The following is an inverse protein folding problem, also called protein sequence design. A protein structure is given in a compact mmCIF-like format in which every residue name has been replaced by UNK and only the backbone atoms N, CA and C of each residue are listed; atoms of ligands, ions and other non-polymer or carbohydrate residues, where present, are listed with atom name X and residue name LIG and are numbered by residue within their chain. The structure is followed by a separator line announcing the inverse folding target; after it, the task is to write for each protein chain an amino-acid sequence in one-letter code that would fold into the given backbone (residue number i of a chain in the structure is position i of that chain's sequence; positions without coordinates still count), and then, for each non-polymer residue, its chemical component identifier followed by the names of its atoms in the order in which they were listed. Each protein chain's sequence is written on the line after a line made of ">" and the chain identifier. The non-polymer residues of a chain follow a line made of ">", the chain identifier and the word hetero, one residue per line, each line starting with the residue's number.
data_IF_343183277512
#
_entry.id   IF_343183277512
#
_cell.length_a   1.000
_cell.length_b   1.000
_cell.length_c   1.000
_cell.angle_alpha   90.00
_cell.angle_beta   90.00
_cell.angle_gamma   90.00
#
_symmetry.space_group_name_H-M   'P 1'
#
loop_
_entity.id
_entity.type
_entity.pdbx_description
1 polymer ?
#
# COMPACT_ATOMS: atom_id res chain seq x y z
N UNK A 1 -2.53 54.01 31.43
CA UNK A 1 -3.26 52.66 30.97
C UNK A 1 -2.13 51.56 31.54
N UNK A 2 -2.78 50.22 32.34
CA UNK A 2 -1.69 50.14 33.00
C UNK A 2 -1.40 48.71 32.36
N UNK A 3 0.33 48.92 32.51
CA UNK A 3 0.97 47.70 31.48
C UNK A 3 0.72 46.42 31.51
N UNK A 4 0.10 46.21 32.72
CA UNK A 4 -1.10 44.60 32.87
C UNK A 4 -2.15 44.12 31.83
N UNK A 5 -2.42 45.49 31.63
CA UNK A 5 -4.03 45.23 30.39
C UNK A 5 -3.35 44.86 29.11
N UNK A 6 -2.65 45.81 28.63
CA UNK A 6 -1.83 45.73 27.78
C UNK A 6 -1.84 44.26 27.21
N UNK A 7 -0.76 43.57 28.42
CA UNK A 7 0.05 42.20 27.91
C UNK A 7 -1.60 41.42 27.81
N UNK A 8 -2.27 41.61 28.68
CA UNK A 8 -3.63 40.55 28.79
C UNK A 8 -4.28 40.96 27.20
N UNK A 9 -4.64 41.75 26.89
CA UNK A 9 -5.31 41.81 25.46
C UNK A 9 -4.32 41.70 24.26
N UNK A 10 -3.01 41.66 24.19
CA UNK A 10 -2.43 40.71 23.19
C UNK A 10 -2.31 39.44 23.29
N UNK A 11 -2.17 38.96 24.29
CA UNK A 11 -2.18 37.39 24.75
C UNK A 11 -3.51 36.53 24.31
N UNK A 12 -4.55 37.27 24.56
CA UNK A 12 -5.81 37.11 23.84
C UNK A 12 -5.68 36.87 22.32
N UNK A 13 -5.73 38.25 22.18
CA UNK A 13 -5.60 38.16 20.35
C UNK A 13 -4.39 37.58 19.86
N UNK A 14 -3.37 37.40 20.10
CA UNK A 14 -2.22 35.96 19.82
C UNK A 14 -2.75 34.22 19.95
N UNK A 15 -3.62 34.78 21.09
CA UNK A 15 -3.55 33.08 21.73
C UNK A 15 -4.76 31.95 20.46
N UNK A 16 -5.41 32.77 19.92
CA UNK A 16 -6.41 31.87 19.72
C UNK A 16 -5.70 31.63 18.24
N UNK A 17 -4.78 32.39 17.43
CA UNK A 17 -4.72 32.42 16.03
C UNK A 17 -3.15 31.56 15.92
N UNK A 18 -2.38 31.87 17.23
CA UNK A 18 -1.58 30.61 17.89
C UNK A 18 -1.70 29.34 18.06
N UNK A 19 -2.90 29.17 18.90
CA UNK A 19 -3.49 27.38 18.94
C UNK A 19 -4.16 26.62 17.28
N UNK A 20 -4.73 27.83 16.77
CA UNK A 20 -4.85 27.05 15.42
C UNK A 20 -4.00 26.65 14.54
N UNK A 21 -2.74 27.70 14.16
CA UNK A 21 -1.53 27.34 13.46
C UNK A 21 -1.07 26.40 14.02
N UNK A 22 -0.42 25.68 15.69
CA UNK A 22 -0.44 24.61 16.21
C UNK A 22 -1.26 23.23 15.46
N UNK A 23 -2.62 23.79 15.82
CA UNK A 23 -3.55 22.55 15.08
C UNK A 23 -3.29 22.06 13.88
N UNK A 24 -3.10 23.15 12.82
CA UNK A 24 -3.49 23.41 11.47
C UNK A 24 -1.55 22.68 11.03
N UNK A 25 -1.12 23.09 11.83
CA UNK A 25 0.59 22.01 11.81
C UNK A 25 0.22 21.17 12.11
N UNK A 26 -0.03 20.69 13.50
CA UNK A 26 -0.12 19.13 13.79
C UNK A 26 -1.15 18.46 12.67
N UNK A 27 -1.80 18.63 11.88
CA UNK A 27 -2.37 18.13 11.32
C UNK A 27 -1.38 17.88 9.68
N UNK A 28 -1.35 18.59 9.12
CA UNK A 28 0.27 18.49 8.41
C UNK A 28 1.15 17.43 8.30
N UNK A 29 1.43 17.47 10.02
CA UNK A 29 2.64 16.71 9.86
C UNK A 29 1.67 14.80 10.11
N UNK A 30 0.94 15.10 10.60
CA UNK A 30 0.21 13.84 10.75
C UNK A 30 -0.17 13.53 9.35
N UNK A 31 -1.15 13.86 8.42
CA UNK A 31 -1.16 13.26 7.15
C UNK A 31 0.32 13.28 6.27
N UNK A 32 1.59 13.66 6.62
CA UNK A 32 2.73 13.71 6.28
C UNK A 32 3.27 12.03 6.60
N UNK A 33 3.42 12.09 7.74
CA UNK A 33 3.54 10.93 9.24
C UNK A 33 2.88 9.35 8.99
N UNK A 34 1.92 9.60 9.27
CA UNK A 34 1.17 8.43 9.47
C UNK A 34 0.47 8.01 7.95
N UNK A 35 0.32 8.49 6.76
CA UNK A 35 -0.42 8.21 5.80
C UNK A 35 -1.73 8.31 5.85
N UNK A 36 -2.27 9.45 6.87
CA UNK A 36 -3.49 9.78 6.67
C UNK A 36 -3.92 10.95 5.67
N UNK A 37 -4.10 10.14 4.19
CA UNK A 37 -4.77 11.07 3.43
C UNK A 37 -5.88 11.21 3.60
N UNK A 38 -6.49 12.58 3.18
CA UNK A 38 -7.99 13.07 3.58
C UNK A 38 -9.00 12.53 3.32
N UNK A 39 -8.92 10.95 2.57
CA UNK A 39 -10.01 10.28 2.77
C UNK A 39 -9.47 8.57 3.78
N UNK A 40 -8.46 9.07 4.53
CA UNK A 40 -8.45 8.12 6.04
C UNK A 40 -9.71 7.78 7.12
N UNK A 41 -10.09 8.98 7.00
CA UNK A 41 -11.74 9.61 7.57
C UNK A 41 -10.79 10.57 9.00
N UNK A 42 -10.06 10.95 8.86
CA UNK A 42 -9.32 11.75 9.84
C UNK A 42 -9.68 12.97 10.05
N UNK A 43 -10.23 13.74 8.75
CA UNK A 43 -10.96 15.40 8.88
C UNK A 43 -12.12 15.07 9.48
N UNK A 44 -12.61 16.29 9.62
CA UNK A 44 -13.79 16.52 10.47
C UNK A 44 -15.43 15.97 9.43
N UNK A 45 -15.64 14.79 9.86
CA UNK A 45 -16.97 14.44 9.18
C UNK A 45 -17.12 13.62 8.01
N UNK A 46 -17.33 12.06 8.23
CA UNK A 46 -17.85 11.57 7.27
C UNK A 46 -17.21 11.17 6.36
N UNK A 47 -17.80 9.49 5.91
CA UNK A 47 -17.07 8.26 4.64
C UNK A 47 -15.26 8.28 4.93
N UNK A 48 -14.97 7.68 6.64
CA UNK A 48 -13.82 6.58 6.40
C UNK A 48 -14.06 5.80 5.46
N UNK A 49 -13.68 5.27 4.25
CA UNK A 49 -13.82 4.01 3.50
C UNK A 49 -13.89 3.11 4.17
N UNK A 50 -14.66 2.00 4.48
CA UNK A 50 -13.90 0.68 4.94
C UNK A 50 -13.14 -0.05 3.83
N UNK A 51 -12.78 0.62 3.03
CA UNK A 51 -11.89 0.10 1.61
C UNK A 51 -10.93 0.89 2.27
N UNK A 52 -9.49 0.40 3.13
CA UNK A 52 -8.25 0.51 2.94
C UNK A 52 -7.64 -0.27 2.10
N UNK A 53 -6.31 0.40 1.68
CA UNK A 53 -5.06 -0.23 1.15
C UNK A 53 -4.46 -1.92 1.84
N UNK A 54 -4.38 -1.22 3.09
CA UNK A 54 -3.67 -2.45 4.25
C UNK A 54 -4.94 -3.98 3.67
N UNK A 55 -5.85 -3.56 3.85
CA UNK A 55 -7.42 -4.48 3.54
C UNK A 55 -6.95 -5.29 2.09
N UNK A 56 -5.91 -4.55 1.29
CA UNK A 56 -5.86 -5.32 -0.24
C UNK A 56 -4.79 -5.98 -0.33
N UNK A 57 -4.47 -7.05 -1.07
CA UNK A 57 -2.71 -7.56 -1.14
C UNK A 57 -3.40 -8.04 -2.57
N UNK A 58 -1.87 -7.71 -3.54
CA UNK A 58 -1.34 -7.89 -4.56
C UNK A 58 -1.04 -9.51 -4.14
N UNK A 59 -1.83 -10.40 -4.83
CA UNK A 59 -1.12 -11.83 -5.19
C UNK A 59 -0.59 -12.52 -6.70
N UNK A 60 0.35 -12.61 -6.45
CA UNK A 60 1.40 -12.65 -7.58
C UNK A 60 1.50 -14.47 -7.54
N UNK A 61 1.23 -15.16 -8.40
CA UNK A 61 1.86 -16.72 -8.95
C UNK A 61 2.34 -17.06 -9.71
N UNK A 62 3.42 -17.38 -9.73
CA UNK A 62 3.92 -17.88 -10.92
C UNK A 62 4.07 -19.35 -11.42
N UNK A 63 3.94 -19.70 -12.62
CA UNK A 63 4.55 -20.97 -12.74
C UNK A 63 6.30 -21.20 -13.28
N UNK A 64 6.72 -21.91 -12.94
CA UNK A 64 8.26 -21.92 -13.16
C UNK A 64 8.04 -23.11 -14.50
N UNK A 65 9.31 -23.29 -15.09
CA UNK A 65 9.95 -24.15 -16.06
C UNK A 65 9.25 -25.80 -16.08
N UNK A 66 9.43 -26.07 -14.58
CA UNK A 66 8.68 -27.77 -14.28
C UNK A 66 7.63 -27.54 -14.21
N UNK A 67 7.04 -26.23 -14.20
CA UNK A 67 5.02 -26.33 -14.12
C UNK A 67 4.68 -26.63 -12.47
N UNK A 68 5.86 -26.21 -11.54
CA UNK A 68 5.53 -26.00 -10.75
C UNK A 68 4.76 -24.68 -10.24
N UNK A 69 3.89 -24.50 -9.63
CA UNK A 69 3.14 -23.29 -9.05
C UNK A 69 4.25 -22.56 -7.49
N UNK A 70 4.46 -21.16 -7.76
CA UNK A 70 5.46 -20.42 -7.20
C UNK A 70 4.36 -19.19 -6.90
N UNK A 71 3.99 -18.90 -5.39
CA UNK A 71 3.52 -18.06 -4.56
C UNK A 71 4.77 -16.75 -4.65
N UNK A 72 4.55 -15.28 -5.12
CA UNK A 72 5.47 -14.44 -5.10
C UNK A 72 5.21 -13.33 -4.24
N UNK A 73 5.99 -12.78 -3.28
CA UNK A 73 5.57 -12.26 -1.98
C UNK A 73 5.96 -11.11 -2.68
N UNK A 74 5.00 -9.89 -2.65
CA UNK A 74 5.15 -8.26 -3.34
C UNK A 74 5.48 -7.50 -1.83
N UNK A 75 6.80 -7.56 -1.34
CA UNK A 75 7.32 -7.29 -0.04
C UNK A 75 7.80 -5.25 -0.39
N UNK A 76 7.80 -4.50 0.18
CA UNK A 76 8.11 -2.88 0.41
C UNK A 76 9.32 -3.46 1.13
N UNK A 77 10.12 -2.11 0.57
CA UNK A 77 10.85 -2.23 -0.75
C UNK A 77 11.75 -3.18 -1.38
N UNK A 78 11.61 -3.96 -2.19
CA UNK A 78 11.70 -4.72 -3.21
C UNK A 78 12.70 -3.72 -4.29
N UNK A 79 14.28 -4.12 -4.45
CA UNK A 79 14.70 -3.38 -5.77
C UNK A 79 13.70 -3.15 -7.38
N UNK A 80 12.68 -3.82 -7.50
CA UNK A 80 11.77 -3.51 -7.84
C UNK A 80 10.33 -2.76 -8.05
N UNK A 81 10.10 -2.36 -7.01
CA UNK A 81 8.84 -1.32 -6.63
C UNK A 81 8.63 -0.35 -5.75
N UNK A 82 8.79 0.51 -5.57
CA UNK A 82 8.87 1.68 -4.48
C UNK A 82 7.31 1.18 -3.14
N UNK A 83 7.84 1.64 -2.38
CA UNK A 83 6.52 1.46 -1.62
C UNK A 83 5.23 2.47 -2.13
N UNK A 84 5.31 3.33 -2.59
CA UNK A 84 4.34 4.25 -3.29
C UNK A 84 3.63 3.33 -4.34
N UNK A 85 4.34 2.92 -4.99
CA UNK A 85 3.98 1.98 -6.05
C UNK A 85 3.39 0.87 -6.05
N UNK A 86 3.59 0.37 -5.08
CA UNK A 86 2.60 -0.88 -4.57
C UNK A 86 1.33 -0.51 -3.83
N UNK A 87 1.51 0.73 -2.84
CA UNK A 87 0.45 1.31 -2.42
C UNK A 87 -0.91 1.79 -3.29
N UNK A 88 -0.08 2.87 -4.37
CA UNK A 88 -0.84 2.77 -5.63
C UNK A 88 -1.39 1.40 -6.78
N UNK A 89 -0.78 0.15 -6.73
CA UNK A 89 -1.49 -0.88 -7.53
C UNK A 89 -2.27 -1.36 -6.45
N UNK A 90 -2.37 -1.43 -5.40
CA UNK A 90 -3.23 -2.01 -4.37
C UNK A 90 -4.79 -0.90 -3.99
N UNK A 91 -4.45 0.28 -4.46
CA UNK A 91 -5.75 1.23 -4.47
C UNK A 91 -6.25 1.73 -5.65
N UNK A 92 -5.57 1.07 -6.54
CA UNK A 92 -5.90 1.56 -8.12
C UNK A 92 -5.75 0.30 -9.00
N UNK A 93 -6.37 -1.09 -8.67
CA UNK A 93 -5.69 -1.51 -9.66
C UNK A 93 -6.41 -1.55 -11.13
N UNK A 94 -5.94 -0.74 -11.77
CA UNK A 94 -5.40 -0.67 -13.40
C UNK A 94 -5.18 -1.86 -14.33
N UNK A 95 -5.02 -2.28 -15.39
CA UNK A 95 -5.52 -3.35 -15.97
C UNK A 95 -3.99 -2.86 -16.91
N UNK A 96 -3.60 -2.09 -17.73
CA UNK A 96 -2.28 -2.05 -17.99
C UNK A 96 -0.72 -1.82 -16.82
N UNK A 97 -1.15 -1.29 -15.64
CA UNK A 97 -0.46 -1.16 -14.31
C UNK A 97 -0.04 -2.65 -14.05
N UNK A 98 -1.06 -3.04 -13.77
CA UNK A 98 -1.07 -4.90 -13.24
C UNK A 98 -0.29 -5.53 -14.12
N UNK A 99 -0.53 -5.35 -15.45
CA UNK A 99 0.45 -6.26 -16.91
C UNK A 99 1.57 -5.85 -17.17
N UNK A 100 1.64 -4.56 -16.65
CA UNK A 100 3.41 -3.76 -16.30
C UNK A 100 3.85 -5.13 -15.36
N UNK A 101 3.68 -4.68 -13.96
CA UNK A 101 4.08 -5.05 -12.95
C UNK A 101 4.29 -7.05 -12.99
N UNK A 102 3.23 -7.76 -14.35
CA UNK A 102 3.05 -8.93 -14.11
C UNK A 102 4.67 -9.22 -15.14
N UNK A 103 4.87 -8.66 -15.81
CA UNK A 103 5.79 -8.65 -16.82
C UNK A 103 7.35 -8.25 -16.42
N UNK A 104 6.93 -7.34 -15.31
CA UNK A 104 8.60 -6.77 -14.80
C UNK A 104 8.89 -8.04 -13.55
N UNK A 105 7.95 -8.86 -12.94
CA UNK A 105 8.06 -9.97 -12.72
C UNK A 105 8.50 -11.10 -13.40
N UNK A 106 7.75 -11.41 -14.70
CA UNK A 106 8.46 -12.64 -15.36
C UNK A 106 10.18 -12.29 -15.35
N UNK A 107 10.19 -11.25 -16.11
CA UNK A 107 12.21 -10.76 -15.70
C UNK A 107 12.80 -10.29 -14.52
N UNK A 108 12.08 -10.53 -13.29
CA UNK A 108 12.78 -10.47 -12.36
C UNK A 108 13.77 -11.46 -11.42
N UNK A 109 15.10 -11.96 -10.82
CA UNK A 109 15.40 -12.59 -10.26
C UNK A 109 14.44 -13.16 -8.87
N UNK A 110 13.80 -14.43 -9.16
CA UNK A 110 12.92 -14.72 -7.44
C UNK A 110 14.14 -15.04 -6.49
N UNK A 111 14.08 -14.75 -5.15
CA UNK A 111 14.70 -15.07 -4.10
C UNK A 111 13.82 -16.63 -3.49
N UNK A 112 14.42 -17.56 -2.84
CA UNK A 112 13.25 -18.48 -1.91
C UNK A 112 13.33 -17.91 -0.59
N UNK A 113 12.33 -17.40 0.04
CA UNK A 113 12.11 -17.18 1.78
C UNK A 113 12.48 -18.58 2.39
N UNK A 114 12.26 -18.41 3.60
CA UNK A 114 12.53 -19.13 4.53
C UNK A 114 10.85 -20.67 4.51
N UNK A 115 10.50 -19.57 3.81
CA UNK A 115 9.19 -20.54 3.83
C UNK A 115 9.02 -21.37 2.01
N UNK A 116 8.58 -22.65 1.82
CA UNK A 116 9.09 -23.00 0.72
C UNK A 116 7.81 -22.77 -0.09
N UNK A 117 8.31 -22.96 -1.29
CA UNK A 117 7.30 -22.34 -2.54
C UNK A 117 6.58 -20.66 -2.17
N UNK A 118 7.75 -19.75 -1.25
CA UNK A 118 7.49 -18.25 -1.24
C UNK A 118 8.54 -17.49 -1.75
N UNK A 119 8.35 -16.56 -2.65
CA UNK A 119 9.93 -15.87 -3.23
C UNK A 119 9.23 -14.55 -3.55
N UNK A 120 10.90 -13.65 -2.51
CA UNK A 120 10.72 -12.29 -3.20
C UNK A 120 11.50 -12.15 -4.26
N UNK A 121 10.54 -11.12 -4.86
CA UNK A 121 11.41 -10.64 -6.15
C UNK A 121 12.28 -9.74 -5.51
N UNK A 122 13.72 -9.19 -6.58
CA UNK A 122 15.38 -8.93 -6.62
C UNK A 122 15.24 -8.28 -8.40
N UNK A 123 15.55 -7.09 -8.45
CA UNK A 123 16.45 -6.93 -9.34
C UNK A 123 18.46 -7.75 -9.21
N UNK A 124 18.83 -7.84 -8.33
CA UNK A 124 20.27 -7.70 -7.74
C UNK A 124 20.59 -9.38 -8.08
N UNK A 125 21.16 -9.67 -9.53
CA UNK A 125 21.59 -11.19 -10.40
C UNK A 125 22.42 -11.84 -9.41
N UNK A 126 21.93 -12.63 -8.82
CA UNK A 126 23.00 -13.83 -8.57
C UNK A 126 22.37 -15.65 -9.30
N UNK A 127 22.83 -16.28 -9.01
CA UNK A 127 23.07 -17.52 -9.88
C UNK A 127 22.51 -18.50 -10.02
N UNK A 128 21.37 -18.48 -9.10
CA UNK A 128 20.38 -19.35 -8.97
C UNK A 128 18.77 -18.66 -9.58
N UNK A 129 18.88 -18.09 -10.87
CA UNK A 129 17.63 -17.97 -11.10
C UNK A 129 16.72 -18.61 -11.31
N UNK A 130 15.33 -18.80 -10.91
CA UNK A 130 13.99 -19.81 -11.40
C UNK A 130 13.63 -19.75 -12.13
N UNK A 131 13.70 -19.91 -13.25
CA UNK A 131 13.15 -19.87 -14.67
C UNK A 131 11.55 -19.93 -14.42
N UNK A 132 10.81 -18.58 -15.11
CA UNK A 132 9.72 -18.45 -15.20
C UNK A 132 8.94 -18.54 -16.53
N UNK A 133 7.83 -19.50 -16.64
CA UNK A 133 7.23 -19.43 -17.83
C UNK A 133 5.51 -18.65 -17.90
N UNK A 134 5.38 -18.64 -16.82
CA UNK A 134 3.99 -17.28 -16.41
C UNK A 134 3.95 -17.15 -15.12
N UNK A 135 3.43 -15.49 -15.23
CA UNK A 135 3.34 -15.00 -14.08
C UNK A 135 1.51 -14.57 -14.06
N UNK A 136 0.98 -15.03 -12.96
CA UNK A 136 -0.33 -14.60 -12.91
C UNK A 136 -0.46 -13.55 -11.79
N UNK A 137 -1.13 -12.27 -12.10
CA UNK A 137 -0.95 -11.57 -10.97
C UNK A 137 -2.87 -10.51 -10.88
N UNK A 138 -3.17 -10.13 -9.36
CA UNK A 138 -4.34 -10.15 -9.16
C UNK A 138 -4.32 -9.17 -7.93
N UNK A 139 -5.79 -8.41 -7.61
CA UNK A 139 -5.50 -7.43 -6.92
C UNK A 139 -7.33 -8.18 -5.70
N UNK A 140 -6.73 -8.36 -4.75
CA UNK A 140 -7.49 -9.21 -3.64
C UNK A 140 -8.05 -8.16 -2.96
N UNK A 141 -9.33 -8.04 -2.16
CA UNK A 141 -9.78 -7.55 -0.81
C UNK A 141 -10.05 -8.22 0.30
N UNK A 142 -9.86 -7.91 1.38
CA UNK A 142 -10.58 -8.56 2.46
C UNK A 142 -11.98 -8.26 2.77
N UNK A 143 -12.36 -9.27 2.81
CA UNK A 143 -13.88 -8.61 3.65
C UNK A 143 -14.28 -9.21 4.62
N UNK A 144 -14.86 -8.70 5.46
CA UNK A 144 -15.49 -9.43 7.00
C UNK A 144 -16.84 -8.86 6.83
N UNK A 145 -17.42 -10.26 7.41
CA UNK A 145 -18.96 -10.49 7.88
C UNK A 145 -19.08 -10.37 9.37
N UNK A 146 -19.71 -9.60 9.97
CA UNK A 146 -19.36 -9.50 11.23
C UNK A 146 -20.82 -10.36 12.07
N UNK A 147 -21.64 -10.74 11.39
CA UNK A 147 -22.47 -12.12 11.25
C UNK A 147 -22.75 -12.67 10.36
N UNK A 148 -22.60 -14.44 10.30
CA UNK A 148 -21.68 -15.29 10.98
C UNK A 148 -20.35 -13.74 11.27
N UNK A 149 -19.18 -14.24 12.40
CA UNK A 149 -17.90 -13.70 11.53
C UNK A 149 -16.91 -14.50 11.13
N UNK A 150 -16.80 -14.09 9.31
CA UNK A 150 -16.63 -14.49 8.43
C UNK A 150 -15.05 -13.55 7.94
N UNK A 151 -14.12 -14.17 7.79
CA UNK A 151 -13.45 -13.47 7.33
C UNK A 151 -12.69 -14.31 5.73
N UNK A 152 -12.90 -13.26 4.76
CA UNK A 152 -12.79 -13.80 3.21
C UNK A 152 -11.92 -13.01 1.91
N UNK A 153 -11.12 -13.36 1.33
CA UNK A 153 -10.25 -12.79 0.11
C UNK A 153 -11.87 -12.60 -1.05
N UNK A 154 -11.79 -10.84 -1.74
CA UNK A 154 -12.37 -11.00 -2.89
C UNK A 154 -11.67 -10.72 -4.22
N UNK A 155 -11.54 -10.78 -5.55
CA UNK A 155 -11.06 -10.23 -6.01
C UNK A 155 -11.80 -9.05 -6.82
N UNK A 156 -11.01 -8.02 -6.60
CA UNK A 156 -11.30 -6.85 -7.30
C UNK A 156 -10.88 -6.33 -8.32
N UNK A 157 -9.51 -6.91 -9.20
CA UNK A 157 -9.17 -6.83 -9.93
C UNK A 157 -9.33 -7.75 -11.00
N UNK A 158 -9.75 -8.22 -12.62
CA UNK A 158 -9.52 -9.25 -13.63
C UNK A 158 -8.11 -9.76 -13.03
N UNK A 159 -8.17 -11.16 -12.84
CA UNK A 159 -6.51 -11.86 -13.34
C UNK A 159 -6.03 -11.02 -14.40
N UNK A 160 -4.96 -10.90 -14.13
CA UNK A 160 -3.83 -10.37 -15.58
C UNK A 160 -2.70 -11.18 -15.30
N UNK A 161 -2.63 -12.10 -16.84
CA UNK A 161 -1.54 -13.42 -17.21
C UNK A 161 -0.40 -12.40 -18.14
N UNK A 162 1.13 -12.94 -17.32
CA UNK A 162 2.23 -12.67 -18.61
C UNK A 162 2.90 -13.89 -18.81
N UNK A 163 3.29 -13.59 -19.63
CA UNK A 163 4.27 -15.05 -20.70
C UNK A 163 5.37 -14.34 -21.43
N UNK A 164 6.34 -15.06 -21.23
CA UNK A 164 7.44 -14.60 -21.73
C UNK A 164 7.54 -14.46 -23.97
#
# INVERSE_FOLDING_TARGET
>A
MSIRNATIQLVQKGAIPLLLAIVAGRQLVLTQTVGLSPWHGGGFGMFASIDRDEWRQVEAVATDCEGKTITITLESPSDLFSSRSLIYLRTVPELPLLATVAQALLQAELRPTEQPAVYSAHMASTSNSTCLQQVRLQVWRLRHQRQPSLIWYEPISPLVEARP
#
